data_IF_395091979136
#
_entry.id   IF_395091979136
#
_cell.length_a   1.000
_cell.length_b   1.000
_cell.length_c   1.000
_cell.angle_alpha   90.00
_cell.angle_beta   90.00
_cell.angle_gamma   90.00
#
_symmetry.space_group_name_H-M   'P 1'
#
loop_
_entity.id
_entity.type
_entity.pdbx_description
1 polymer ?
#
# COMPACT_ATOMS: atom_id res chain seq x y z
N UNK A 1 -28.74 -33.27 -14.50
CA UNK A 1 -28.52 -31.83 -15.34
C UNK A 1 -29.24 -31.16 -15.01
N UNK A 2 -28.57 -30.60 -13.65
CA UNK A 2 -28.97 -29.01 -12.72
C UNK A 2 -27.86 -28.21 -13.18
N UNK A 3 -27.99 -27.18 -13.69
CA UNK A 3 -26.83 -25.95 -13.94
C UNK A 3 -27.26 -24.98 -12.53
N UNK A 4 -26.29 -25.30 -11.33
CA UNK A 4 -26.43 -23.99 -10.26
C UNK A 4 -25.98 -23.22 -11.25
N UNK A 5 -26.03 -22.24 -11.62
CA UNK A 5 -25.86 -20.71 -12.04
C UNK A 5 -26.25 -19.86 -11.05
N UNK A 6 -25.26 -20.22 -10.00
CA UNK A 6 -24.61 -18.98 -8.94
C UNK A 6 -24.01 -19.28 -7.71
N UNK A 7 -22.72 -20.12 -7.91
CA UNK A 7 -21.49 -20.19 -7.25
C UNK A 7 -20.76 -19.25 -7.52
N UNK A 8 -21.00 -18.24 -6.62
CA UNK A 8 -19.85 -16.98 -6.77
C UNK A 8 -18.51 -17.44 -6.36
N UNK A 9 -17.29 -17.79 -6.77
CA UNK A 9 -16.39 -18.31 -6.53
C UNK A 9 -15.36 -17.28 -5.52
N UNK A 10 -15.13 -17.37 -4.53
CA UNK A 10 -14.32 -16.72 -3.54
C UNK A 10 -13.62 -16.29 -3.28
N UNK A 11 -12.87 -15.26 -3.04
CA UNK A 11 -11.63 -14.59 -3.65
C UNK A 11 -10.34 -15.46 -3.09
N UNK A 12 -10.98 -15.94 -2.33
CA UNK A 12 -9.55 -16.47 -1.14
C UNK A 12 -9.42 -18.12 -2.06
N UNK A 13 -10.52 -18.24 -2.87
CA UNK A 13 -10.33 -19.91 -3.84
C UNK A 13 -9.39 -19.10 -4.65
N UNK A 14 -9.80 -17.76 -5.69
CA UNK A 14 -9.36 -17.43 -7.17
C UNK A 14 -7.42 -17.22 -6.55
N UNK A 15 -6.85 -16.74 -5.29
CA UNK A 15 -5.90 -16.56 -4.94
C UNK A 15 -5.22 -17.86 -4.55
N UNK A 16 -5.74 -19.07 -3.78
CA UNK A 16 -5.76 -20.34 -3.37
C UNK A 16 -5.07 -21.07 -4.97
N UNK A 17 -5.91 -20.74 -6.12
CA UNK A 17 -5.72 -21.35 -7.19
C UNK A 17 -4.48 -20.81 -7.85
N UNK A 18 -4.66 -19.71 -7.71
CA UNK A 18 -3.38 -18.69 -8.17
C UNK A 18 -2.28 -19.34 -8.22
N UNK A 19 -1.87 -19.37 -6.63
CA UNK A 19 -0.62 -20.22 -5.78
C UNK A 19 -0.63 -21.43 -6.37
N UNK A 20 -1.14 -22.22 -7.33
CA UNK A 20 -1.43 -23.87 -7.30
C UNK A 20 -0.51 -23.91 -8.94
N UNK A 21 -0.61 -22.99 -9.48
CA UNK A 21 -0.11 -22.73 -10.84
C UNK A 21 1.27 -22.76 -10.64
N UNK A 22 1.68 -23.62 -10.41
CA UNK A 22 3.41 -23.81 -10.23
C UNK A 22 4.10 -24.10 -11.45
N UNK A 23 4.79 -23.88 -11.70
CA UNK A 23 5.76 -24.74 -13.47
C UNK A 23 5.46 -24.63 -14.36
N UNK A 24 3.81 -24.01 -14.76
CA UNK A 24 2.99 -23.86 -15.77
C UNK A 24 3.54 -22.68 -16.76
N UNK A 25 3.29 -22.37 -17.32
CA UNK A 25 3.50 -21.15 -19.02
C UNK A 25 1.97 -21.70 -19.08
N UNK A 26 0.78 -20.82 -18.59
CA UNK A 26 -0.37 -20.29 -19.26
C UNK A 26 -0.21 -18.82 -19.53
N UNK A 27 -1.10 -18.68 -20.69
CA UNK A 27 -1.66 -17.20 -20.77
C UNK A 27 -2.89 -17.08 -21.41
N UNK A 28 -4.17 -16.67 -20.78
CA UNK A 28 -5.30 -16.64 -20.86
C UNK A 28 -5.34 -15.68 -21.07
N UNK A 29 -6.54 -15.79 -22.17
CA UNK A 29 -6.77 -13.56 -22.54
C UNK A 29 -8.56 -14.13 -22.91
N UNK A 30 -8.92 -13.26 -22.61
CA UNK A 30 -10.10 -13.07 -22.80
C UNK A 30 -10.61 -11.18 -23.23
N UNK A 31 -11.29 -10.48 -23.77
CA UNK A 31 -11.97 -9.39 -23.57
C UNK A 31 -12.20 -8.71 -22.05
N UNK A 32 -12.42 -9.64 -21.25
CA UNK A 32 -12.91 -9.55 -19.48
C UNK A 32 -12.01 -9.59 -18.21
N UNK A 33 -11.00 -10.25 -19.26
CA UNK A 33 -9.93 -10.83 -18.11
C UNK A 33 -8.23 -11.48 -18.44
N UNK A 34 -7.61 -11.41 -18.08
CA UNK A 34 -6.33 -11.94 -18.24
C UNK A 34 -5.39 -12.83 -17.06
N UNK A 35 -5.46 -13.52 -17.42
CA UNK A 35 -4.15 -14.52 -16.73
C UNK A 35 -2.85 -14.99 -17.54
N UNK A 36 -1.65 -14.57 -16.22
CA UNK A 36 -0.55 -14.97 -17.00
C UNK A 36 0.07 -15.97 -15.92
N UNK A 37 0.78 -17.22 -16.25
CA UNK A 37 1.43 -18.07 -15.02
C UNK A 37 2.41 -18.45 -15.67
N UNK A 38 3.67 -17.93 -15.61
CA UNK A 38 5.39 -18.13 -16.14
C UNK A 38 6.25 -18.07 -15.15
N UNK A 39 6.95 -19.70 -15.20
CA UNK A 39 8.31 -19.84 -14.66
C UNK A 39 8.89 -18.37 -15.28
N UNK A 40 10.18 -17.67 -14.06
CA UNK A 40 11.00 -17.08 -14.61
C UNK A 40 12.28 -17.43 -14.45
N UNK A 41 12.86 -17.24 -16.39
CA UNK A 41 14.18 -17.24 -16.22
C UNK A 41 15.12 -16.67 -16.28
N UNK A 42 15.74 -16.01 -15.34
CA UNK A 42 16.79 -15.44 -14.81
C UNK A 42 18.20 -15.16 -15.48
N UNK A 43 18.32 -16.34 -16.68
CA UNK A 43 19.53 -16.49 -17.77
C UNK A 43 18.49 -15.98 -18.94
N UNK A 44 17.18 -15.65 -19.22
CA UNK A 44 17.03 -14.75 -20.30
C UNK A 44 17.23 -13.31 -20.50
N UNK A 45 17.00 -12.69 -21.66
CA UNK A 45 17.46 -11.40 -21.74
C UNK A 45 16.25 -10.66 -21.74
N UNK A 46 14.89 -11.23 -21.68
CA UNK A 46 13.45 -10.81 -21.25
C UNK A 46 12.89 -11.43 -20.01
N UNK A 47 13.07 -10.82 -19.06
CA UNK A 47 12.44 -11.26 -17.87
C UNK A 47 10.62 -10.84 -17.59
N UNK A 48 10.36 -11.47 -17.30
CA UNK A 48 9.15 -11.23 -17.01
C UNK A 48 8.40 -10.41 -15.59
N UNK A 49 8.29 -9.03 -15.91
CA UNK A 49 7.79 -8.36 -14.91
C UNK A 49 6.72 -7.45 -14.31
N UNK A 50 5.56 -8.10 -15.09
CA UNK A 50 3.94 -8.45 -14.93
C UNK A 50 3.31 -8.32 -16.09
N UNK A 51 2.43 -7.38 -15.93
CA UNK A 51 1.00 -7.71 -17.33
C UNK A 51 0.23 -6.45 -17.24
N UNK A 52 -0.67 -6.01 -18.26
CA UNK A 52 -1.65 -5.15 -18.89
C UNK A 52 -2.27 -5.56 -18.92
N UNK A 53 -3.62 -4.76 -18.69
CA UNK A 53 -4.95 -5.30 -19.84
C UNK A 53 -5.29 -3.46 -19.93
N UNK A 54 -5.83 -3.94 -21.59
CA UNK A 54 -6.90 -2.93 -22.10
C UNK A 54 -8.07 -3.54 -22.31
N UNK A 55 -9.05 -2.72 -21.65
CA UNK A 55 -10.67 -3.12 -21.63
C UNK A 55 -10.72 -3.42 -23.87
N UNK A 56 -11.53 -4.27 -24.08
CA UNK A 56 -12.04 -4.79 -25.06
C UNK A 56 -10.88 -5.54 -25.72
N UNK A 57 -9.71 -5.32 -25.56
CA UNK A 57 -8.78 -6.16 -26.56
C UNK A 57 -7.98 -6.98 -25.42
N UNK A 58 -7.97 -6.78 -24.28
CA UNK A 58 -6.96 -7.86 -23.63
C UNK A 58 -6.03 -7.68 -23.21
N UNK A 59 -5.20 -8.48 -22.19
CA UNK A 59 -4.11 -8.16 -21.82
C UNK A 59 -2.72 -9.16 -22.47
N UNK A 60 -1.63 -8.44 -22.18
CA UNK A 60 -0.23 -9.11 -22.52
C UNK A 60 0.64 -8.78 -21.13
N UNK A 61 1.75 -9.90 -21.21
CA UNK A 61 3.24 -10.01 -20.15
C UNK A 61 3.80 -8.74 -20.92
N UNK A 62 4.29 -8.42 -19.46
CA UNK A 62 5.06 -7.27 -19.13
C UNK A 62 6.56 -7.40 -19.51
N UNK A 63 7.74 -7.51 -19.88
CA UNK A 63 9.01 -7.95 -19.84
C UNK A 63 10.06 -6.67 -19.31
N UNK A 64 10.76 -6.58 -18.71
CA UNK A 64 12.17 -5.26 -18.93
C UNK A 64 12.23 -4.88 -20.36
N UNK A 65 12.26 -5.66 -21.65
CA UNK A 65 11.92 -4.87 -22.68
C UNK A 65 10.77 -4.16 -23.16
N UNK A 66 9.87 -4.58 -22.64
CA UNK A 66 8.57 -4.14 -22.99
C UNK A 66 7.41 -3.35 -22.00
N UNK A 67 8.45 -2.58 -20.81
CA UNK A 67 7.99 -2.13 -20.03
C UNK A 67 7.80 -0.57 -20.44
N UNK A 68 8.44 -0.15 -21.04
CA UNK A 68 8.09 1.13 -21.87
C UNK A 68 7.05 1.81 -22.39
N UNK A 69 7.33 0.67 -23.34
CA UNK A 69 6.03 1.08 -24.55
C UNK A 69 4.73 0.33 -24.28
N UNK A 70 4.67 -0.38 -23.01
CA UNK A 70 3.25 -1.02 -22.43
C UNK A 70 3.16 0.01 -21.60
N UNK A 71 3.64 0.49 -20.59
CA UNK A 71 3.33 2.08 -19.74
C UNK A 71 3.08 3.24 -20.22
N UNK A 72 3.40 3.60 -21.93
CA UNK A 72 3.68 4.68 -22.71
C UNK A 72 2.08 4.84 -23.70
N UNK A 73 1.80 3.28 -23.46
CA UNK A 73 0.31 3.33 -23.95
C UNK A 73 -1.07 3.59 -23.30
N UNK A 74 -2.45 3.02 -24.18
CA UNK A 74 -3.71 3.64 -23.23
C UNK A 74 -4.13 1.72 -22.74
N UNK A 75 -3.92 1.83 -21.56
CA UNK A 75 -3.83 0.62 -20.75
C UNK A 75 -5.07 1.14 -19.92
N UNK A 76 -5.94 -0.03 -19.74
CA UNK A 76 -6.78 0.31 -18.69
C UNK A 76 -6.34 -0.31 -17.08
N UNK A 77 -5.68 -1.02 -16.77
CA UNK A 77 -4.88 -1.38 -16.17
C UNK A 77 -3.34 -2.01 -16.52
N UNK A 78 -2.25 -2.11 -15.08
CA UNK A 78 -1.06 -2.52 -15.87
C UNK A 78 -0.26 -2.97 -14.31
N UNK A 79 0.30 -3.37 -13.82
CA UNK A 79 0.99 -4.34 -12.61
C UNK A 79 2.51 -4.87 -13.49
N UNK A 80 3.01 -3.76 -12.64
CA UNK A 80 5.04 -4.06 -13.05
C UNK A 80 5.83 -4.60 -11.62
N UNK A 81 6.46 -5.62 -11.45
CA UNK A 81 7.08 -5.67 -10.31
C UNK A 81 8.56 -4.99 -11.07
N UNK A 82 9.24 -4.74 -9.68
CA UNK A 82 10.49 -4.13 -10.14
C UNK A 82 11.46 -5.40 -9.67
N UNK A 83 12.95 -5.63 -10.50
CA UNK A 83 12.92 -6.79 -10.98
C UNK A 83 13.87 -6.99 -10.07
N UNK A 84 14.33 -6.61 -9.36
CA UNK A 84 15.10 -6.42 -7.86
C UNK A 84 14.08 -7.26 -6.91
N UNK A 85 13.25 -7.70 -7.20
CA UNK A 85 11.80 -8.35 -6.10
C UNK A 85 11.81 -9.43 -6.84
N UNK A 86 12.50 -9.68 -7.93
CA UNK A 86 12.05 -11.00 -8.76
C UNK A 86 13.56 -12.29 -8.45
N UNK A 87 14.69 -11.44 -7.99
CA UNK A 87 15.58 -12.63 -7.93
C UNK A 87 15.73 -13.74 -7.09
N UNK A 88 14.76 -14.21 -6.40
CA UNK A 88 14.29 -16.02 -6.05
C UNK A 88 12.95 -16.03 -6.26
N UNK A 89 12.40 -15.45 -6.91
CA UNK A 89 10.97 -15.98 -7.79
C UNK A 89 11.43 -17.00 -8.46
N UNK A 90 10.44 -18.10 -8.29
CA UNK A 90 10.71 -19.01 -9.73
C UNK A 90 9.39 -19.11 -10.66
N UNK A 91 8.98 -18.60 -10.03
CA UNK A 91 7.49 -18.59 -11.12
C UNK A 91 6.50 -17.11 -10.16
N UNK A 92 5.50 -16.77 -11.78
CA UNK A 92 4.97 -15.13 -11.30
C UNK A 92 3.63 -15.48 -12.19
N UNK A 93 2.77 -15.37 -11.18
CA UNK A 93 1.37 -15.30 -11.79
C UNK A 93 0.89 -13.75 -11.23
N UNK A 94 0.29 -14.01 -12.27
CA UNK A 94 -0.79 -12.43 -12.73
C UNK A 94 -2.12 -12.82 -13.60
N UNK A 95 -3.46 -12.31 -12.95
CA UNK A 95 -4.52 -12.49 -12.45
C UNK A 95 -5.41 -11.02 -13.00
N UNK A 96 -6.03 -10.21 -13.63
CA UNK A 96 -6.57 -9.06 -14.09
C UNK A 96 -7.86 -9.42 -14.41
N UNK A 97 -8.64 -8.94 -13.77
CA UNK A 97 -10.21 -9.13 -14.17
C UNK A 97 -10.97 -7.06 -14.32
N UNK A 98 -10.92 -6.98 -15.45
CA UNK A 98 -12.01 -6.36 -15.98
C UNK A 98 -13.56 -6.23 -14.92
N UNK A 99 -14.04 -5.57 -14.42
CA UNK A 99 -15.60 -5.05 -13.93
C UNK A 99 -15.49 -6.60 -12.91
N UNK A 100 -15.12 -6.62 -12.35
CA UNK A 100 -14.89 -7.79 -10.95
C UNK A 100 -16.43 -7.41 -9.89
N UNK A 101 -17.12 -7.72 -10.66
CA UNK A 101 -18.72 -7.75 -9.42
C UNK A 101 -18.31 -8.35 -8.10
N UNK A 102 -17.66 -9.11 -8.02
CA UNK A 102 -17.54 -9.79 -6.58
C UNK A 102 -16.56 -8.62 -5.78
N UNK A 103 -16.27 -7.39 -6.05
CA UNK A 103 -15.62 -6.64 -5.37
C UNK A 103 -16.14 -5.58 -5.21
N UNK A 104 -17.06 -5.52 -5.68
CA UNK A 104 -18.09 -4.16 -6.16
C UNK A 104 -18.37 -3.57 -4.31
N UNK A 105 -18.36 -4.67 -3.88
CA UNK A 105 -19.53 -4.29 -2.42
C UNK A 105 -17.99 -4.30 -1.80
N UNK A 106 -17.66 -2.64 -1.65
CA UNK A 106 -16.06 -2.23 -0.25
C UNK A 106 -17.06 -1.44 0.86
N UNK A 107 -16.69 -2.78 2.13
CA UNK A 107 -16.92 -2.11 3.38
C UNK A 107 -18.31 -1.06 3.30
N UNK A 108 -19.90 -1.29 3.88
CA UNK A 108 -20.69 -0.70 3.85
C UNK A 108 -20.97 0.79 4.93
N UNK A 109 -19.72 0.48 5.61
CA UNK A 109 -19.26 1.40 6.95
C UNK A 109 -18.86 2.50 6.39
N UNK A 110 -17.66 2.51 5.12
CA UNK A 110 -17.22 3.67 4.92
C UNK A 110 -17.56 4.79 3.79
N UNK A 111 -18.59 3.62 2.53
CA UNK A 111 -19.33 3.83 1.53
C UNK A 111 -17.98 4.38 0.58
N UNK A 112 -16.74 3.61 0.47
CA UNK A 112 -16.00 3.10 -0.33
C UNK A 112 -16.38 2.31 -1.37
N UNK A 113 -16.10 2.60 -2.97
CA UNK A 113 -16.72 1.96 -4.00
C UNK A 113 -15.19 1.28 -5.03
N UNK A 114 -15.06 0.31 -5.65
CA UNK A 114 -14.30 0.01 -6.91
C UNK A 114 -14.37 1.06 -7.62
N UNK A 115 -13.05 1.37 -8.57
CA UNK A 115 -12.86 2.32 -9.30
C UNK A 115 -12.15 1.68 -10.28
N UNK A 116 -11.51 1.01 -10.76
CA UNK A 116 -10.86 -0.19 -11.69
C UNK A 116 -11.36 -1.36 -11.34
N UNK A 117 -10.44 -1.73 -12.70
CA UNK A 117 -10.43 -3.25 -12.82
C UNK A 117 -9.17 -3.90 -11.70
N UNK A 118 -9.33 -4.82 -11.37
CA UNK A 118 -8.84 -5.81 -10.26
C UNK A 118 -7.08 -6.19 -10.78
N UNK A 119 -6.07 -6.38 -9.75
CA UNK A 119 -5.26 -7.11 -10.80
C UNK A 119 -4.59 -7.96 -9.38
N UNK A 120 -4.21 -9.25 -9.33
CA UNK A 120 -3.94 -10.13 -8.33
C UNK A 120 -2.61 -10.88 -8.79
N UNK A 121 -1.42 -10.85 -7.99
CA UNK A 121 -0.18 -10.81 -7.77
C UNK A 121 0.01 -11.92 -6.90
N UNK A 122 0.80 -13.10 -7.72
CA UNK A 122 1.26 -14.27 -6.47
C UNK A 122 2.55 -14.43 -6.96
N UNK A 123 3.48 -15.09 -6.62
CA UNK A 123 4.63 -15.98 -7.07
C UNK A 123 5.27 -16.84 -5.93
N UNK A 124 5.96 -17.72 -6.88
CA UNK A 124 6.43 -18.91 -5.96
C UNK A 124 7.95 -18.16 -6.24
N UNK A 125 8.40 -18.54 -4.50
CA UNK A 125 9.55 -18.29 -4.04
C UNK A 125 10.09 -19.51 -4.55
N UNK A 126 12.22 -19.55 -4.44
CA UNK A 126 13.09 -20.61 -3.86
C UNK A 126 13.63 -21.02 -2.36
N UNK A 127 13.36 -20.05 -1.94
CA UNK A 127 12.90 -20.15 -0.34
C UNK A 127 12.05 -19.17 0.26
N UNK A 128 11.56 -20.38 1.79
CA UNK A 128 10.43 -19.18 2.33
C UNK A 128 10.77 -18.03 3.06
N UNK A 129 12.02 -17.39 2.78
CA UNK A 129 11.99 -16.16 2.68
C UNK A 129 10.74 -14.98 2.53
N UNK A 130 10.03 -13.95 3.66
CA UNK A 130 9.22 -13.11 2.88
C UNK A 130 10.57 -12.06 2.69
N UNK A 131 10.60 -11.71 1.50
CA UNK A 131 11.00 -10.31 0.67
C UNK A 131 10.35 -9.30 0.07
N UNK A 132 10.25 -8.21 0.51
CA UNK A 132 9.33 -7.44 0.15
C UNK A 132 9.20 -6.75 -1.05
N UNK A 133 8.04 -6.90 -1.67
CA UNK A 133 8.07 -7.27 -3.08
C UNK A 133 7.27 -5.25 -3.25
N UNK A 134 7.87 -4.47 -3.97
CA UNK A 134 8.09 -3.43 -4.75
C UNK A 134 7.17 -4.07 -6.16
N UNK A 135 6.08 -3.47 -6.03
CA UNK A 135 4.90 -3.28 -7.54
C UNK A 135 4.76 -2.32 -7.79
N UNK A 136 4.60 -2.13 -9.04
CA UNK A 136 4.08 -0.39 -9.54
C UNK A 136 2.73 -0.73 -9.85
N UNK A 137 1.52 0.36 -9.70
CA UNK A 137 0.40 -0.27 -10.35
C UNK A 137 -0.43 0.98 -11.07
N UNK A 138 -0.82 0.77 -12.21
CA UNK A 138 -1.24 1.80 -13.19
C UNK A 138 -2.75 1.31 -13.37
N UNK A 139 -3.60 2.20 -13.12
CA UNK A 139 -5.32 1.97 -12.66
C UNK A 139 -5.92 3.39 -13.30
N UNK A 140 -6.57 2.84 -14.65
CA UNK A 140 -7.88 3.86 -15.06
C UNK A 140 -9.24 4.03 -14.39
N UNK A 141 -9.47 4.98 -14.25
CA UNK A 141 -11.24 4.88 -13.76
C UNK A 141 -12.12 4.31 -14.62
N UNK A 142 -12.73 3.11 -14.10
CA UNK A 142 -14.00 2.76 -15.62
C UNK A 142 -14.73 3.63 -15.43
N UNK A 143 -15.64 3.65 -16.55
CA UNK A 143 -16.47 4.73 -16.79
C UNK A 143 -17.92 4.29 -15.31
N UNK A 144 -18.06 2.87 -15.72
CA UNK A 144 -19.58 2.27 -14.47
C UNK A 144 -18.96 2.47 -13.12
N UNK A 145 -17.50 3.20 -12.60
CA UNK A 145 -17.32 2.90 -11.46
C UNK A 145 -17.57 4.79 -11.05
N UNK A 146 -17.01 5.14 -12.04
CA UNK A 146 -16.85 7.06 -11.86
C UNK A 146 -18.07 7.77 -10.78
N UNK A 147 -17.60 8.58 -9.97
CA UNK A 147 -18.58 8.55 -8.99
C UNK A 147 -18.86 10.02 -9.15
N UNK A 148 -20.27 10.11 -9.50
CA UNK A 148 -21.29 11.71 -9.60
C UNK A 148 -20.51 12.50 -8.57
N UNK A 149 -20.06 12.41 -7.48
CA UNK A 149 -19.49 13.00 -6.10
C UNK A 149 -18.12 13.91 -6.19
N UNK A 150 -17.46 14.46 -6.18
CA UNK A 150 -16.09 14.22 -5.76
C UNK A 150 -15.42 13.62 -4.71
N UNK A 151 -14.72 13.00 -5.14
CA UNK A 151 -13.67 11.54 -5.08
C UNK A 151 -12.71 11.80 -4.36
N UNK A 152 -11.66 11.20 -3.64
CA UNK A 152 -10.56 10.80 -3.04
C UNK A 152 -10.33 9.42 -4.34
N UNK A 153 -9.43 9.03 -4.51
CA UNK A 153 -8.59 7.92 -4.94
C UNK A 153 -8.11 7.32 -4.10
N UNK A 154 -7.41 6.00 -3.78
CA UNK A 154 -6.63 5.14 -3.14
C UNK A 154 -6.37 4.04 -3.83
N UNK A 155 -5.06 3.86 -3.55
CA UNK A 155 -4.64 2.38 -4.53
C UNK A 155 -4.57 1.52 -2.73
N UNK A 156 -5.63 0.44 -3.08
CA UNK A 156 -5.95 -0.58 -2.10
C UNK A 156 -5.53 -2.14 -2.32
N UNK A 157 -5.40 -2.63 -1.42
CA UNK A 157 -4.99 -4.27 -1.80
C UNK A 157 -6.12 -4.67 -0.46
N UNK A 158 -6.61 -6.27 -0.99
CA UNK A 158 -8.17 -6.78 -0.25
C UNK A 158 -6.93 -7.31 0.90
N UNK A 159 -7.45 -7.19 2.07
CA UNK A 159 -6.63 -8.02 3.09
C UNK A 159 -7.69 -9.21 3.52
N UNK A 160 -7.78 -10.08 3.27
CA UNK A 160 -8.41 -11.31 3.03
C UNK A 160 -8.81 -11.65 4.70
N UNK A 161 -7.96 -11.52 5.80
CA UNK A 161 -8.11 -11.68 7.04
C UNK A 161 -9.34 -10.92 7.32
N UNK A 162 -9.31 -9.65 6.93
CA UNK A 162 -9.83 -8.53 7.85
C UNK A 162 -11.46 -8.47 6.36
N UNK A 163 -11.50 -8.90 5.51
CA UNK A 163 -12.09 -8.87 4.01
C UNK A 163 -12.64 -7.30 3.90
N UNK A 164 -11.54 -7.01 3.79
CA UNK A 164 -11.66 -5.13 3.13
C UNK A 164 -10.69 -4.78 2.74
N UNK A 165 -10.68 -3.96 1.94
CA UNK A 165 -9.71 -3.43 1.09
C UNK A 165 -9.39 -2.19 1.77
N UNK A 166 -7.63 -2.15 2.14
CA UNK A 166 -6.58 -1.38 2.67
C UNK A 166 -5.65 -0.84 2.33
N UNK A 167 -5.20 0.19 2.20
CA UNK A 167 -3.98 1.14 2.15
C UNK A 167 -2.86 1.11 2.22
N UNK A 168 -2.09 0.26 3.55
CA UNK A 168 -1.10 -0.29 4.30
C UNK A 168 -0.32 -0.82 3.21
N UNK A 169 0.85 -0.15 3.14
CA UNK A 169 2.00 -0.91 2.32
C UNK A 169 1.81 -0.35 0.97
N UNK A 170 0.85 0.63 0.61
CA UNK A 170 0.81 1.08 -0.79
C UNK A 170 1.00 2.49 -0.81
N UNK A 171 1.57 3.63 -1.87
CA UNK A 171 1.40 4.80 -1.81
C UNK A 171 0.17 5.44 -2.08
N UNK A 172 -0.20 6.92 -1.94
CA UNK A 172 -0.86 7.52 -2.25
C UNK A 172 -0.90 7.42 -3.90
N UNK A 173 -1.85 7.61 -4.64
CA UNK A 173 -1.93 7.68 -5.68
C UNK A 173 -1.85 8.67 -7.00
N UNK A 174 -0.99 8.87 -7.70
CA UNK A 174 -0.29 10.08 -8.21
C UNK A 174 -1.24 10.19 -9.79
N UNK A 175 -2.30 11.38 -10.01
CA UNK A 175 -2.63 11.14 -11.52
C UNK A 175 -1.82 11.49 -12.29
N UNK A 176 -1.63 10.62 -13.27
CA UNK A 176 -0.99 11.37 -14.91
C UNK A 176 -2.03 11.65 -15.76
N UNK A 177 -2.18 12.50 -15.95
CA UNK A 177 -2.97 13.64 -17.02
C UNK A 177 -2.77 12.95 -18.64
N UNK A 178 -1.53 12.41 -18.94
CA UNK A 178 -1.02 12.24 -20.31
C UNK A 178 -1.68 10.90 -20.15
N UNK A 179 -1.83 9.88 -19.75
CA UNK A 179 -2.60 9.19 -19.81
C UNK A 179 -4.05 9.03 -19.67
N UNK A 180 -4.59 9.31 -18.46
CA UNK A 180 -5.82 9.54 -17.70
C UNK A 180 -5.92 8.17 -16.59
N UNK A 181 -4.52 8.14 -15.91
CA UNK A 181 -5.11 7.27 -14.76
C UNK A 181 -3.86 7.52 -13.67
N UNK A 182 -4.66 7.11 -12.66
CA UNK A 182 -3.68 7.05 -11.54
C UNK A 182 -2.59 5.67 -11.12
N UNK A 183 -1.48 6.46 -10.46
CA UNK A 183 0.03 5.48 -10.75
C UNK A 183 -0.05 5.53 -9.52
N UNK A 184 0.73 4.21 -8.75
CA UNK A 184 0.86 4.35 -7.01
C UNK A 184 2.00 2.39 -7.47
N UNK A 185 2.39 2.88 -5.96
CA UNK A 185 3.27 0.94 -5.59
C UNK A 185 2.88 0.99 -4.43
N UNK A 186 2.96 -0.58 -4.29
CA UNK A 186 3.13 -1.49 -3.27
C UNK A 186 4.29 -2.26 -2.50
N UNK A 187 4.19 -2.37 -1.36
CA UNK A 187 5.57 -3.05 -0.55
C UNK A 187 4.94 -4.72 -0.89
N UNK A 188 3.90 -4.81 -1.09
CA UNK A 188 3.54 -6.81 -0.86
C UNK A 188 2.61 -6.83 -2.56
N UNK A 189 2.67 -8.52 -2.42
CA UNK A 189 1.97 -9.02 -3.89
C UNK A 189 0.38 -9.64 -3.30
N UNK A 190 -0.54 -8.88 -3.38
CA UNK A 190 -1.83 -9.52 -3.19
C UNK A 190 -2.85 -9.33 -4.54
N UNK A 191 -4.21 -8.87 -3.47
CA UNK A 191 -5.03 -8.70 -5.35
C UNK A 191 -5.03 -6.89 -4.87
N UNK A 192 -4.87 -5.85 -5.83
CA UNK A 192 -4.90 -4.85 -5.56
C UNK A 192 -5.88 -4.31 -6.55
N UNK A 193 -6.50 -2.95 -6.13
CA UNK A 193 -7.41 -1.98 -7.37
C UNK A 193 -7.20 -0.46 -6.56
N UNK A 194 -7.65 0.14 -7.85
CA UNK A 194 -8.36 1.56 -7.55
C UNK A 194 -9.63 1.85 -6.90
N UNK A 195 -9.80 2.53 -5.24
CA UNK A 195 -10.66 2.52 -4.73
C UNK A 195 -11.16 3.93 -4.66
N UNK A 196 -12.11 4.77 -4.73
CA UNK A 196 -13.01 6.04 -4.41
C UNK A 196 -13.76 6.25 -3.55
N UNK A 197 -13.36 7.08 -2.74
CA UNK A 197 -14.04 7.23 -1.35
C UNK A 197 -14.90 8.50 -1.69
N UNK A 198 -16.36 8.98 -0.98
CA UNK A 198 -16.98 10.40 -1.27
C UNK A 198 -15.68 11.40 -0.73
N UNK A 199 -15.61 12.60 -1.32
CA UNK A 199 -14.99 13.66 -0.59
C UNK A 199 -15.78 14.41 0.93
N UNK A 200 -17.35 13.61 1.01
CA UNK A 200 -17.25 14.19 2.23
C UNK A 200 -17.03 13.39 3.75
N UNK A 201 -16.01 12.17 3.37
CA UNK A 201 -15.60 11.40 4.56
C UNK A 201 -14.01 11.29 4.32
N UNK A 202 -13.39 12.46 3.38
CA UNK A 202 -12.16 13.08 3.51
C UNK A 202 -12.08 13.29 5.22
N UNK A 203 -12.70 14.01 6.30
CA UNK A 203 -12.02 14.01 7.30
C UNK A 203 -12.14 13.11 8.35
N UNK A 204 -12.60 11.66 7.85
CA UNK A 204 -12.23 10.52 8.56
C UNK A 204 -10.84 9.77 8.38
N UNK A 205 -10.82 9.54 6.40
CA UNK A 205 -10.02 8.96 6.43
C UNK A 205 -8.52 9.53 5.85
N UNK A 206 -8.24 11.00 5.38
CA UNK A 206 -7.39 11.40 5.39
C UNK A 206 -6.43 11.44 7.01
N UNK A 207 -5.12 11.45 6.92
CA UNK A 207 -4.04 11.46 7.98
C UNK A 207 -4.36 13.19 8.13
N UNK A 208 -5.58 13.41 8.81
CA UNK A 208 -5.83 14.93 9.66
C UNK A 208 -5.26 13.99 10.69
N UNK A 209 -4.12 14.38 11.47
CA UNK A 209 -4.25 14.84 12.70
C UNK A 209 -5.46 15.44 13.47
N UNK A 210 -6.13 13.96 14.29
CA UNK A 210 -7.33 14.80 15.22
C UNK A 210 -6.66 16.33 15.93
N UNK A 211 -7.62 17.18 15.77
CA UNK A 211 -8.04 18.47 16.56
C UNK A 211 -6.61 18.35 17.94
N UNK A 212 -7.19 16.90 18.61
CA UNK A 212 -6.22 16.45 19.88
C UNK A 212 -5.03 16.36 19.39
N UNK A 213 -4.70 15.52 18.16
CA UNK A 213 -2.85 15.07 17.47
C UNK A 213 -2.18 16.39 17.82
N UNK A 214 -2.51 16.94 16.61
CA UNK A 214 -2.00 18.60 16.40
C UNK A 214 -1.90 19.23 18.02
N UNK A 215 -2.71 19.81 18.80
CA UNK A 215 -3.39 20.06 19.76
C UNK A 215 -2.09 19.41 20.78
N UNK A 216 -1.49 17.99 20.94
CA UNK A 216 -0.87 16.88 21.99
C UNK A 216 0.43 17.40 21.46
N UNK A 217 0.76 17.52 19.99
CA UNK A 217 1.73 17.73 19.49
C UNK A 217 2.81 18.90 20.03
N UNK A 218 1.95 20.60 19.96
CA UNK A 218 2.39 21.89 19.83
C UNK A 218 2.62 21.57 21.58
N UNK A 219 1.53 21.07 22.63
CA UNK A 219 1.57 21.40 24.35
C UNK A 219 3.07 20.49 24.32
N UNK A 220 2.90 19.04 23.80
CA UNK A 220 4.39 18.39 24.00
C UNK A 220 5.89 19.18 23.68
N UNK A 221 5.76 19.84 22.26
CA UNK A 221 6.85 21.06 22.10
C UNK A 221 6.90 21.76 23.08
N UNK A 222 6.27 22.53 23.28
CA UNK A 222 6.16 23.66 24.44
C UNK A 222 6.91 23.16 25.84
N UNK A 223 6.26 21.86 26.25
CA UNK A 223 7.04 21.58 27.28
C UNK A 223 8.46 21.02 27.68
N UNK A 224 8.67 20.40 26.41
CA UNK A 224 10.12 20.17 26.02
C UNK A 224 11.03 21.58 26.30
N UNK A 225 10.58 22.24 25.42
CA UNK A 225 11.34 23.51 25.27
C UNK A 225 11.56 24.59 26.54
N UNK A 226 10.41 24.40 27.43
CA UNK A 226 10.62 25.44 28.99
C UNK A 226 11.27 24.35 29.69
N UNK A 227 11.44 22.92 29.79
CA UNK A 227 12.39 22.04 30.44
C UNK A 227 13.46 22.56 30.43
N UNK A 228 13.80 22.33 28.62
CA UNK A 228 15.34 22.15 28.51
C UNK A 228 15.83 23.86 29.31
N UNK A 229 15.18 25.10 28.86
CA UNK A 229 15.28 26.26 29.51
C UNK A 229 15.35 25.99 31.19
N UNK A 230 14.82 25.36 32.28
CA UNK A 230 14.84 25.30 32.88
C UNK A 230 16.09 24.61 33.94
N UNK A 231 16.31 23.66 33.17
CA UNK A 231 17.66 22.58 33.05
C UNK A 231 18.89 23.79 33.09
N UNK A 232 19.02 24.69 31.92
CA UNK A 232 20.09 25.16 31.28
C UNK A 232 20.34 26.36 32.38
N UNK A 233 19.37 27.03 32.79
CA UNK A 233 19.36 27.71 34.05
C UNK A 233 19.49 27.50 34.82
N UNK A 234 19.07 26.49 36.04
CA UNK A 234 20.00 25.31 36.74
C UNK A 234 21.32 24.95 37.05
N UNK A 235 21.75 24.87 35.92
CA UNK A 235 23.11 24.47 35.36
C UNK A 235 24.03 25.13 35.24
N UNK A 236 23.53 26.48 34.45
CA UNK A 236 24.28 28.08 34.83
C UNK A 236 24.48 28.44 35.98
N UNK A 237 23.33 28.82 36.63
CA UNK A 237 23.56 29.25 38.13
C UNK A 237 24.37 28.16 38.92
N UNK A 238 24.67 27.19 38.78
CA UNK A 238 25.54 26.13 39.47
C UNK A 238 26.41 26.13 39.45
N UNK A 239 26.70 26.44 37.84
CA UNK A 239 28.41 26.56 37.15
C UNK A 239 29.08 28.06 37.27
N UNK A 240 28.11 29.34 37.62
CA UNK A 240 28.76 30.02 38.27
C UNK A 240 28.49 30.21 39.99
N UNK A 241 27.78 29.44 40.66
CA UNK A 241 27.95 29.60 41.98
C UNK A 241 28.33 28.17 42.65
N UNK A 242 29.58 27.69 42.04
CA UNK A 242 30.31 26.60 42.50
C UNK A 242 30.49 26.44 43.93
N UNK A 243 30.21 27.64 44.47
CA UNK A 243 30.58 27.85 46.38
C UNK A 243 29.15 27.47 47.26
N UNK A 244 28.45 26.45 46.80
CA UNK A 244 27.33 26.01 47.64
C UNK A 244 27.60 24.40 47.84
N UNK A 245 28.82 23.62 47.44
CA UNK A 245 29.19 22.60 47.84
C UNK A 245 29.69 22.44 49.08
N UNK A 246 29.14 22.02 49.83
CA UNK A 246 28.89 21.80 50.88
C UNK A 246 29.58 22.38 51.71
N UNK A 247 29.17 23.85 52.66
CA UNK A 247 29.68 23.93 54.12
C UNK A 247 29.51 23.60 55.32
N UNK A 248 29.42 22.35 55.38
CA UNK A 248 29.21 21.49 56.66
C UNK A 248 30.66 21.85 57.26
N UNK A 249 30.38 23.21 57.69
CA UNK A 249 31.30 23.47 58.94
C UNK A 249 30.53 24.88 59.23
N UNK A 250 29.87 23.76 60.20
CA UNK A 250 29.56 24.98 61.84
C UNK A 250 28.34 23.72 62.17
N UNK A 251 28.39 22.48 62.19
CA UNK A 251 27.69 22.03 63.10
C UNK A 251 28.51 21.89 64.73
N UNK A 252 27.79 22.94 65.27
CA UNK A 252 28.36 22.92 67.04
C UNK A 252 26.91 23.94 67.60
N UNK A 253 26.37 23.23 68.08
CA UNK A 253 25.13 24.02 68.68
C UNK A 253 25.83 24.86 70.22
N UNK A 254 25.30 25.71 70.52
CA UNK A 254 25.12 26.87 71.70
C UNK A 254 24.25 25.95 72.30
N UNK A 255 24.81 25.13 73.51
CA UNK A 255 24.22 24.65 74.42
C UNK A 255 25.20 24.82 75.88
N UNK A 256 24.88 26.39 76.00
CA UNK A 256 25.96 26.84 77.01
C UNK A 256 24.71 27.97 77.42
N UNK A 257 23.75 27.64 78.25
CA UNK A 257 23.46 28.40 79.60
C UNK A 257 21.74 27.93 79.50
N UNK A 258 21.67 27.01 79.93
CA UNK A 258 20.66 26.45 81.20
C UNK A 258 20.85 25.69 82.41
#
# INVERSE_FOLDING_TARGET
MSRDANSTVSISIIEDSLSKLNNISITLRSDTSFLIAQPLNHSSNDILLGARFQRGLGGLSVTNSTVDPSLNSNTSVAAVIAEQSLLYVKSLQMFIIDKPTMYENVDKKTNKSLASSVVMGSVQRVSSESSSMNISLYFKISPEYQPNVSAMYLCSFYDISNSRWNETGCTNPLFNAAFDRYECSCNHLTSFALIWLPQSQIGSYGRTMRAADIASLVFQSVSIVCFLIVIIHSVAIRAMNPLLKFQTNNLLPLISSA
#
